data_IF_447337952136
#
_entry.id   IF_447337952136
#
_cell.length_a   1.000
_cell.length_b   1.000
_cell.length_c   1.000
_cell.angle_alpha   90.00
_cell.angle_beta   90.00
_cell.angle_gamma   90.00
#
_symmetry.space_group_name_H-M   'P 1'
#
loop_
_entity.id
_entity.type
_entity.pdbx_description
1 polymer ?
#
# COMPACT_ATOMS: atom_id res chain seq x y z
N UNK A 1 -19.33 -5.09 -3.18
CA UNK A 1 -18.98 -4.01 -2.27
C UNK A 1 -17.54 -3.98 -2.41
N UNK A 2 -17.42 -2.62 -2.15
CA UNK A 2 -16.02 -2.62 -1.81
C UNK A 2 -15.38 -1.85 -0.28
N UNK A 3 -15.09 -3.09 0.34
CA UNK A 3 -15.43 -3.21 2.06
C UNK A 3 -14.50 -2.41 2.94
N UNK A 4 -13.16 -1.51 2.01
CA UNK A 4 -12.06 -0.97 2.85
C UNK A 4 -11.65 0.38 2.51
N UNK A 5 -11.92 0.79 1.41
CA UNK A 5 -11.68 2.14 0.61
C UNK A 5 -9.81 1.66 0.51
N UNK A 6 -9.38 3.36 0.38
CA UNK A 6 -7.68 3.15 0.30
C UNK A 6 -7.45 3.46 1.33
N UNK A 7 -5.96 2.40 1.35
CA UNK A 7 -5.20 2.81 2.60
C UNK A 7 -3.57 3.68 1.86
N UNK A 8 -3.76 4.75 2.21
CA UNK A 8 -2.56 5.68 1.73
C UNK A 8 -1.21 6.08 2.79
N UNK A 9 0.10 5.19 2.33
CA UNK A 9 1.31 5.07 3.02
C UNK A 9 2.38 6.33 2.77
N UNK A 10 3.28 5.93 3.55
CA UNK A 10 4.60 6.78 3.12
C UNK A 10 4.60 8.28 3.91
N UNK A 11 6.43 8.76 3.41
CA UNK A 11 6.15 9.82 3.93
C UNK A 11 5.04 11.29 3.11
N UNK A 12 4.92 11.09 1.84
CA UNK A 12 4.31 11.67 1.09
C UNK A 12 2.54 11.56 1.39
N UNK A 13 2.17 10.58 2.07
CA UNK A 13 0.81 10.70 2.91
C UNK A 13 0.37 11.19 3.86
N UNK A 14 1.67 11.89 4.14
CA UNK A 14 1.68 13.14 4.90
C UNK A 14 0.93 14.48 4.86
N UNK A 15 1.19 14.92 3.50
CA UNK A 15 1.40 16.03 2.89
C UNK A 15 -0.06 16.38 3.24
N UNK A 16 -0.49 17.87 4.12
CA UNK A 16 -2.08 18.36 4.26
C UNK A 16 -2.61 18.31 3.20
N UNK A 17 -4.23 17.65 3.53
CA UNK A 17 -5.01 17.67 2.63
C UNK A 17 -4.95 16.61 1.50
N UNK A 18 -4.15 15.87 1.71
CA UNK A 18 -3.73 14.97 0.22
C UNK A 18 -4.73 14.02 0.42
N UNK A 19 -5.33 13.36 1.71
CA UNK A 19 -6.18 12.29 2.19
C UNK A 19 -7.51 12.91 1.14
N UNK A 20 -7.92 14.13 1.52
CA UNK A 20 -9.13 15.04 1.37
C UNK A 20 -9.35 14.96 -0.03
N UNK A 21 -8.05 15.68 -0.76
CA UNK A 21 -7.82 15.49 -2.68
C UNK A 21 -8.00 13.68 -2.73
N UNK A 22 -7.51 13.11 -2.66
CA UNK A 22 -7.68 11.63 -3.32
C UNK A 22 -9.35 11.76 -3.04
N UNK A 23 -9.74 11.24 -1.57
CA UNK A 23 -11.16 11.00 -1.64
C UNK A 23 -12.51 12.00 -1.93
N UNK A 24 -11.91 12.92 -2.43
CA UNK A 24 -12.72 13.86 -3.65
C UNK A 24 -12.55 13.63 -5.10
N UNK A 25 -11.08 12.95 -5.61
CA UNK A 25 -11.35 12.46 -7.14
C UNK A 25 -11.44 11.50 -7.46
N UNK A 26 -11.18 10.29 -6.11
CA UNK A 26 -12.01 8.88 -6.31
C UNK A 26 -13.39 8.54 -5.85
N UNK A 27 -13.89 9.76 -5.24
CA UNK A 27 -15.14 9.27 -4.43
C UNK A 27 -15.44 8.09 -3.51
N UNK A 28 -13.84 7.75 -3.29
CA UNK A 28 -13.80 6.45 -2.19
C UNK A 28 -13.40 6.81 -0.80
N UNK A 29 -13.82 5.92 0.09
CA UNK A 29 -12.77 6.57 1.47
C UNK A 29 -11.70 6.14 1.32
N UNK A 30 -10.86 7.32 2.18
CA UNK A 30 -9.18 7.34 2.37
C UNK A 30 -8.91 7.26 3.65
N UNK A 31 -8.36 6.71 3.67
CA UNK A 31 -7.46 6.48 5.46
C UNK A 31 -5.99 7.11 5.42
N UNK A 32 -5.43 6.88 6.40
CA UNK A 32 -3.91 7.20 6.54
C UNK A 32 -3.33 5.46 7.40
N UNK A 33 -2.62 5.34 7.14
CA UNK A 33 -1.99 3.82 7.93
C UNK A 33 -1.29 5.04 9.12
N UNK A 34 -1.65 4.01 10.12
CA UNK A 34 -1.49 4.23 11.71
C UNK A 34 -0.15 4.34 11.37
N UNK A 35 1.25 3.20 11.14
CA UNK A 35 2.73 3.98 11.06
C UNK A 35 3.07 4.00 9.16
N UNK A 36 2.91 4.92 8.68
CA UNK A 36 2.38 5.38 6.96
C UNK A 36 4.13 5.32 7.14
N UNK A 37 4.78 6.14 7.64
CA UNK A 37 6.48 6.22 7.50
C UNK A 37 7.04 4.55 7.75
N UNK A 38 6.67 3.64 8.25
CA UNK A 38 7.19 2.57 8.66
C UNK A 38 6.39 1.28 7.79
N UNK A 39 5.34 1.55 7.30
CA UNK A 39 4.97 0.50 6.31
C UNK A 39 4.87 -0.48 5.17
N UNK A 40 6.30 0.44 4.60
CA UNK A 40 7.66 -0.32 3.65
C UNK A 40 7.85 -1.61 4.59
N UNK A 41 8.95 -0.28 5.93
CA UNK A 41 10.41 -1.93 6.12
C UNK A 41 8.94 -3.02 7.05
N UNK A 42 8.25 -2.54 7.61
CA UNK A 42 7.68 -3.32 8.32
C UNK A 42 7.17 -4.76 7.40
N UNK A 43 6.22 -4.12 6.02
CA UNK A 43 6.20 -5.23 5.21
C UNK A 43 7.31 -6.05 4.73
N UNK A 44 8.43 -5.71 4.36
CA UNK A 44 9.22 -6.25 3.70
C UNK A 44 10.17 -7.17 5.08
N UNK A 45 9.92 -6.78 6.49
CA UNK A 45 10.02 -7.77 7.25
C UNK A 45 9.47 -8.62 7.53
N UNK A 46 8.15 -8.55 7.40
CA UNK A 46 6.72 -9.68 7.01
C UNK A 46 7.21 -10.88 6.25
N UNK A 47 7.87 -9.83 4.47
CA UNK A 47 7.60 -11.00 3.71
C UNK A 47 9.14 -11.96 3.50
N UNK A 48 9.80 -11.45 4.26
CA UNK A 48 11.32 -12.28 4.45
C UNK A 48 10.87 -13.18 5.27
N UNK A 49 9.91 -12.97 6.67
CA UNK A 49 9.47 -14.29 7.62
C UNK A 49 8.52 -15.37 6.84
N UNK A 50 7.72 -15.05 5.91
CA UNK A 50 7.33 -15.83 4.61
C UNK A 50 7.52 -15.95 3.27
N UNK A 51 9.12 -15.90 3.08
CA UNK A 51 9.74 -16.24 1.80
C UNK A 51 9.46 -16.68 1.30
N UNK A 52 9.45 -18.37 1.18
CA UNK A 52 9.06 -19.48 0.39
C UNK A 52 7.17 -19.16 0.36
N UNK A 53 6.27 -18.45 0.92
CA UNK A 53 4.86 -17.78 0.59
C UNK A 53 5.29 -17.27 -0.72
N UNK A 54 5.72 -15.96 0.11
CA UNK A 54 6.14 -14.32 -1.12
C UNK A 54 6.54 -15.51 -2.42
N UNK A 55 7.56 -16.22 -2.27
CA UNK A 55 7.74 -17.32 -3.66
C UNK A 55 6.78 -17.62 -4.48
N UNK A 56 6.02 -18.55 -3.81
CA UNK A 56 4.89 -19.41 -4.66
C UNK A 56 3.94 -18.14 -5.29
N UNK A 57 3.85 -16.57 -4.93
CA UNK A 57 2.76 -16.13 -5.82
C UNK A 57 3.39 -14.51 -6.51
N UNK A 58 4.74 -14.59 -6.08
CA UNK A 58 5.55 -13.65 -7.13
C UNK A 58 5.57 -13.70 -8.86
N UNK A 59 4.65 -12.90 -9.40
CA UNK A 59 4.57 -13.19 -10.60
C UNK A 59 5.75 -12.40 -11.17
N UNK A 60 6.09 -13.87 -12.17
CA UNK A 60 7.23 -13.85 -12.99
C UNK A 60 6.83 -12.68 -13.98
N UNK A 61 7.53 -11.05 -14.19
CA UNK A 61 7.42 -10.69 -15.66
C UNK A 61 8.12 -11.34 -16.40
N UNK A 62 7.45 -12.05 -17.32
CA UNK A 62 7.54 -12.50 -18.72
C UNK A 62 8.61 -11.19 -19.06
N UNK A 63 10.33 -11.03 -19.41
CA UNK A 63 10.97 -10.38 -20.18
C UNK A 63 9.75 -9.93 -21.56
N UNK A 64 8.78 -8.85 -21.92
CA UNK A 64 8.40 -8.39 -22.84
C UNK A 64 10.13 -7.68 -23.83
N UNK A 65 10.35 -9.04 -24.73
CA UNK A 65 11.04 -8.89 -25.91
C UNK A 65 10.34 -8.65 -26.74
#
# INVERSE_FOLDING_TARGET
>A
IMDRGIIMTGGGSLLRGLENLVQAETGMPVHIAEEPLLSVVRGTGKALEEIETLRKVQVTTKKLA
#
